data_IF_468606298326
#
_entry.id   IF_468606298326
#
_cell.length_a   1.000
_cell.length_b   1.000
_cell.length_c   1.000
_cell.angle_alpha   90.00
_cell.angle_beta   90.00
_cell.angle_gamma   90.00
#
_symmetry.space_group_name_H-M   'P 1'
#
loop_
_entity.id
_entity.type
_entity.pdbx_description
1 polymer ?
#
# COMPACT_ATOMS: atom_id res chain seq x y z
N UNK A 1 -8.72 -11.16 3.34
CA UNK A 1 -8.10 -10.09 2.70
C UNK A 1 -8.83 -9.30 1.66
N UNK A 2 -8.28 -8.19 1.13
CA UNK A 2 -9.32 -7.43 0.24
C UNK A 2 -8.94 -6.52 -0.45
N UNK A 3 -9.02 -7.12 -1.81
CA UNK A 3 -8.36 -6.36 -2.94
C UNK A 3 -9.27 -4.66 -3.62
N UNK A 4 -8.73 -3.94 -3.25
CA UNK A 4 -9.08 -2.69 -3.74
C UNK A 4 -9.80 -2.75 -5.02
N UNK A 5 -11.11 -2.19 -5.37
CA UNK A 5 -11.52 -2.30 -6.74
C UNK A 5 -10.58 -1.00 -7.66
N UNK A 6 -10.28 -1.08 -9.21
CA UNK A 6 -10.29 -0.15 -9.65
C UNK A 6 -8.73 0.26 -9.77
N UNK A 7 -7.40 -0.38 -8.53
CA UNK A 7 -6.24 0.07 -8.26
C UNK A 7 -5.37 -1.16 -8.76
N UNK A 8 -4.87 -1.10 -9.86
CA UNK A 8 -4.06 -2.01 -10.39
C UNK A 8 -2.81 -1.62 -10.17
N UNK A 9 -2.05 -0.28 -9.62
CA UNK A 9 -1.01 0.15 -9.88
C UNK A 9 -0.85 1.47 -8.94
N UNK A 10 0.54 1.30 -8.28
CA UNK A 10 0.47 2.56 -6.96
C UNK A 10 0.84 3.42 -7.69
N UNK A 11 1.32 3.77 -8.92
CA UNK A 11 1.32 5.10 -9.47
C UNK A 11 3.23 5.63 -9.20
N UNK A 12 3.78 4.78 -8.34
CA UNK A 12 4.98 5.08 -7.75
C UNK A 12 6.22 4.63 -9.12
N UNK A 13 6.07 3.60 -9.88
CA UNK A 13 6.84 3.59 -11.38
C UNK A 13 8.43 3.53 -10.92
N UNK A 14 8.54 2.49 -9.91
CA UNK A 14 9.70 2.18 -9.42
C UNK A 14 10.24 3.06 -8.50
N UNK A 15 10.92 4.40 -8.63
CA UNK A 15 11.37 5.53 -7.62
C UNK A 15 10.98 6.71 -7.85
N UNK A 16 10.36 6.93 -9.44
CA UNK A 16 9.87 7.89 -10.08
C UNK A 16 8.50 9.04 -9.19
N UNK A 17 7.90 8.54 -8.47
CA UNK A 17 6.72 9.17 -7.75
C UNK A 17 7.43 9.97 -6.16
N UNK A 18 8.36 9.85 -6.27
CA UNK A 18 9.23 10.72 -5.11
C UNK A 18 9.63 11.93 -5.89
N UNK A 19 9.61 12.17 -7.42
CA UNK A 19 10.10 13.44 -8.36
C UNK A 19 8.73 13.70 -8.61
N UNK A 20 7.95 12.75 -8.94
CA UNK A 20 6.55 12.82 -9.54
C UNK A 20 5.00 12.61 -8.96
N UNK A 21 5.03 12.87 -7.77
CA UNK A 21 4.13 12.66 -6.73
C UNK A 21 2.66 12.80 -7.55
N UNK A 22 2.19 13.56 -8.48
CA UNK A 22 1.17 13.48 -8.66
C UNK A 22 0.69 12.50 -9.89
N UNK A 23 1.60 11.65 -9.80
CA UNK A 23 1.58 10.09 -10.24
C UNK A 23 0.76 8.78 -9.21
N UNK A 24 1.61 9.61 -7.89
CA UNK A 24 1.22 8.62 -6.97
C UNK A 24 -0.63 8.75 -6.69
N UNK A 25 -0.81 10.12 -6.56
CA UNK A 25 -2.11 10.66 -6.74
C UNK A 25 -3.46 10.81 -7.37
N UNK A 26 -2.64 11.01 -8.39
CA UNK A 26 -3.75 10.23 -9.94
C UNK A 26 -4.15 8.37 -9.18
N UNK A 27 -2.87 7.93 -9.49
CA UNK A 27 -3.54 6.64 -9.11
C UNK A 27 -3.81 6.18 -8.07
N UNK A 28 -3.95 6.75 -7.02
CA UNK A 28 -4.36 6.32 -5.72
C UNK A 28 -5.18 7.10 -5.42
N UNK A 29 -6.17 7.62 -6.14
CA UNK A 29 -7.37 8.73 -5.82
C UNK A 29 -8.38 8.26 -4.94
N UNK A 30 -8.72 7.54 -5.57
CA UNK A 30 -9.91 6.62 -4.44
C UNK A 30 -9.78 5.68 -3.72
N UNK A 31 -8.27 5.31 -3.21
CA UNK A 31 -7.85 4.32 -2.82
C UNK A 31 -8.49 4.19 -1.27
N UNK A 32 -8.46 5.75 -0.97
CA UNK A 32 -9.00 5.77 0.64
C UNK A 32 -10.17 5.33 0.82
N UNK A 33 -11.17 5.59 -0.23
CA UNK A 33 -12.65 5.37 0.03
C UNK A 33 -12.71 4.14 -0.29
N UNK A 34 -12.30 2.67 -0.42
CA UNK A 34 -12.21 1.01 -0.70
C UNK A 34 -11.63 0.75 0.31
N UNK A 35 -11.11 1.40 1.65
CA UNK A 35 -10.92 0.91 2.79
C UNK A 35 -12.04 0.62 3.39
N UNK A 36 -11.94 -0.61 4.06
CA UNK A 36 -13.04 -0.11 5.16
C UNK A 36 -12.80 0.19 6.43
N UNK A 37 -13.98 0.67 7.26
CA UNK A 37 -13.49 0.97 8.46
C UNK A 37 -12.63 0.33 9.76
N UNK A 38 -12.96 -0.92 9.45
CA UNK A 38 -12.26 -2.14 10.39
C UNK A 38 -11.04 -2.63 9.40
N UNK A 39 -10.68 -1.66 8.77
CA UNK A 39 -9.59 -2.32 8.11
C UNK A 39 -8.21 -1.91 8.99
N UNK A 40 -7.14 -2.05 9.50
CA UNK A 40 -6.15 -1.41 9.66
C UNK A 40 -4.44 -1.69 9.43
N UNK A 41 -4.92 -2.44 8.31
CA UNK A 41 -3.50 -3.08 7.67
C UNK A 41 -3.75 -3.31 6.53
N UNK A 42 -2.89 -2.89 5.70
CA UNK A 42 -2.33 -3.27 4.33
C UNK A 42 -0.70 -4.15 4.12
N UNK A 43 -0.60 -5.02 3.24
CA UNK A 43 0.16 -5.45 2.65
C UNK A 43 0.67 -5.31 0.93
N UNK A 44 1.87 -5.30 0.66
CA UNK A 44 2.55 -4.94 -0.48
C UNK A 44 3.62 -5.99 -0.93
N UNK A 45 4.44 -5.96 -1.81
CA UNK A 45 5.47 -6.63 -1.85
C UNK A 45 6.45 -5.46 -2.64
N UNK A 46 6.42 -4.60 -2.68
CA UNK A 46 7.31 -3.38 -2.97
C UNK A 46 7.31 -2.04 -2.00
N UNK A 47 8.23 -1.53 -1.52
CA UNK A 47 8.86 -0.93 -0.82
C UNK A 47 8.14 0.10 -1.38
N UNK A 48 8.19 1.15 -2.13
CA UNK A 48 7.73 2.05 -2.76
C UNK A 48 6.26 2.23 -3.19
N UNK A 49 5.49 0.95 -3.73
CA UNK A 49 4.33 0.64 -3.29
C UNK A 49 3.60 0.48 -2.13
N UNK A 50 4.95 0.16 -1.10
CA UNK A 50 4.12 0.31 0.85
C UNK A 50 4.47 1.79 0.52
N UNK A 51 4.88 2.53 0.66
CA UNK A 51 4.93 4.05 0.79
C UNK A 51 3.85 4.69 0.20
N UNK A 52 3.26 4.62 -1.03
CA UNK A 52 2.26 5.61 -1.53
C UNK A 52 1.05 5.34 -1.28
N UNK A 53 0.65 3.57 -1.12
CA UNK A 53 -0.19 2.90 -0.58
C UNK A 53 -0.79 3.08 1.15
N UNK A 54 0.87 3.39 1.63
CA UNK A 54 0.16 3.99 3.44
C UNK A 54 -0.23 5.44 3.13
N UNK A 55 0.35 6.69 2.23
CA UNK A 55 0.17 7.58 1.93
C UNK A 55 -1.16 7.83 1.86
N UNK A 56 -1.78 7.23 0.90
CA UNK A 56 -3.05 7.52 -0.32
C UNK A 56 -4.11 6.50 0.82
N UNK A 57 -3.57 5.65 1.27
CA UNK A 57 -5.10 4.76 1.99
C UNK A 57 -5.41 4.77 3.39
N UNK A 58 -4.20 6.13 4.26
CA UNK A 58 -4.41 6.27 5.44
C UNK A 58 -4.03 4.85 6.39
N UNK A 59 -4.01 3.95 6.22
CA UNK A 59 -3.43 2.52 6.90
C UNK A 59 -2.17 2.02 6.73
N UNK A 60 -1.01 1.56 7.65
CA UNK A 60 -0.23 1.07 6.99
C UNK A 60 0.00 0.29 6.24
N UNK A 61 0.86 -0.25 5.20
CA UNK A 61 0.88 -1.20 4.11
C UNK A 61 2.80 -1.73 4.71
N UNK A 62 2.81 -2.69 4.50
CA UNK A 62 4.06 -3.43 5.08
C UNK A 62 4.38 -4.71 3.68
N UNK A 63 5.54 -5.29 4.11
CA UNK A 63 5.65 -6.33 3.42
C UNK A 63 4.94 -7.74 3.93
N UNK A 64 4.55 -8.53 3.30
CA UNK A 64 4.21 -9.72 3.45
C UNK A 64 5.04 -10.83 4.09
N UNK A 65 6.49 -10.29 3.72
CA UNK A 65 7.34 -11.05 4.37
C UNK A 65 8.24 -10.80 5.49
N UNK A 66 7.87 -9.54 5.94
CA UNK A 66 7.73 -9.54 7.29
C UNK A 66 6.61 -9.76 8.38
N UNK A 67 5.63 -9.81 7.95
CA UNK A 67 4.44 -10.43 8.57
C UNK A 67 4.82 -12.43 8.80
N UNK A 68 5.43 -12.55 7.92
CA UNK A 68 6.22 -13.90 8.05
C UNK A 68 7.39 -14.56 8.96
N UNK A 69 7.95 -13.24 8.79
CA UNK A 69 8.98 -13.39 9.77
C UNK A 69 8.61 -13.51 11.53
N UNK A 70 7.99 -12.41 11.63
CA UNK A 70 6.94 -12.15 12.83
C UNK A 70 6.54 -13.47 13.09
N UNK A 71 5.99 -14.06 12.69
CA UNK A 71 5.59 -15.56 12.92
C UNK A 71 6.44 -16.50 13.16
N UNK A 72 7.09 -16.60 12.42
CA UNK A 72 8.07 -17.61 12.43
C UNK A 72 9.32 -17.86 13.61
N UNK A 73 9.34 -16.60 14.70
CA UNK A 73 10.05 -16.19 15.55
C UNK A 73 8.96 -16.38 16.88
N UNK A 74 7.30 -15.99 16.69
CA UNK A 74 6.64 -16.72 17.56
C UNK A 74 6.51 -18.01 18.30
N UNK A 75 7.21 -17.83 19.31
CA UNK A 75 7.11 -19.18 20.35
C UNK A 75 6.11 -19.19 21.01
#
# INVERSE_FOLDING_TARGET
VIIPADIECCGFAGDKGFNLPELNSNALKTLKQHVPKNCSRGVSNSRSCEIGLTEHSGISYQSILYLLDKQSHAI
#
